data_IF_663828723738
#
_entry.id   IF_663828723738
#
_cell.length_a   1.000
_cell.length_b   1.000
_cell.length_c   1.000
_cell.angle_alpha   90.00
_cell.angle_beta   90.00
_cell.angle_gamma   90.00
#
_symmetry.space_group_name_H-M   'P 1'
#
loop_
_entity.id
_entity.type
_entity.pdbx_description
1 polymer ?
#
# COMPACT_ATOMS: atom_id res chain seq x y z
N UNK A 1 14.81 -6.23 9.42
CA UNK A 1 14.04 -7.44 8.74
C UNK A 1 13.15 -7.71 10.09
N UNK A 2 11.62 -7.89 10.01
CA UNK A 2 10.66 -7.89 10.68
C UNK A 2 10.16 -9.57 11.16
N UNK A 3 9.92 -9.62 12.45
CA UNK A 3 9.10 -11.26 12.75
C UNK A 3 7.72 -11.51 12.11
N UNK A 4 7.60 -12.47 11.63
CA UNK A 4 6.10 -12.79 11.27
C UNK A 4 5.70 -13.98 12.11
N UNK A 5 3.92 -13.90 12.20
CA UNK A 5 3.37 -15.03 13.09
C UNK A 5 3.48 -16.03 12.19
N UNK A 6 4.02 -17.63 12.74
CA UNK A 6 3.06 -18.51 11.94
C UNK A 6 2.36 -19.02 13.03
N UNK A 7 1.19 -19.45 12.30
CA UNK A 7 0.35 -20.32 12.91
C UNK A 7 0.19 -21.99 12.54
N UNK A 8 -0.02 -23.19 13.29
CA UNK A 8 0.24 -24.06 13.29
C UNK A 8 -0.61 -24.96 12.11
N UNK A 9 -1.49 -24.27 11.39
CA UNK A 9 -1.79 -24.81 9.76
C UNK A 9 -1.27 -24.04 8.81
N UNK A 10 -0.04 -23.62 9.20
CA UNK A 10 0.68 -22.98 8.21
C UNK A 10 0.40 -21.93 7.48
N UNK A 11 -0.43 -21.01 8.21
CA UNK A 11 -1.13 -19.79 7.94
C UNK A 11 -0.29 -18.73 8.28
N UNK A 12 0.52 -17.74 7.77
CA UNK A 12 1.45 -16.41 7.99
C UNK A 12 0.83 -15.71 7.72
N UNK A 13 0.89 -14.57 9.36
CA UNK A 13 0.95 -13.28 9.77
C UNK A 13 2.19 -12.04 9.52
N UNK A 14 2.15 -11.42 8.76
CA UNK A 14 3.45 -10.47 8.41
C UNK A 14 2.47 -8.76 8.41
N UNK A 15 3.19 -8.04 9.57
CA UNK A 15 2.69 -6.53 9.73
C UNK A 15 4.40 -5.88 9.70
N UNK A 16 4.83 -5.63 8.36
CA UNK A 16 6.20 -4.83 9.22
C UNK A 16 5.31 -3.31 8.92
N UNK A 17 6.11 -2.35 9.84
CA UNK A 17 5.98 -0.94 9.57
C UNK A 17 6.39 -0.38 8.07
N UNK A 18 6.30 0.66 7.33
CA UNK A 18 6.75 0.81 6.49
C UNK A 18 5.75 2.86 6.37
N UNK A 19 7.46 3.65 5.45
CA UNK A 19 6.74 4.72 5.30
C UNK A 19 6.72 4.54 3.99
N UNK A 20 5.44 4.93 3.62
CA UNK A 20 4.70 4.66 1.67
C UNK A 20 4.74 6.45 1.21
N UNK A 21 5.13 6.60 0.43
CA UNK A 21 5.64 7.51 -0.33
C UNK A 21 4.80 7.33 -1.80
N UNK A 22 3.39 7.21 -1.85
CA UNK A 22 2.53 7.51 -3.34
C UNK A 22 2.81 8.57 -3.92
N UNK A 23 2.51 8.69 -5.24
CA UNK A 23 2.11 9.98 -6.48
C UNK A 23 0.91 9.91 -6.38
N UNK A 24 0.32 10.96 -6.10
CA UNK A 24 -0.72 11.76 -6.32
C UNK A 24 -1.14 12.85 -6.98
N UNK A 25 -1.80 12.80 -7.97
CA UNK A 25 -2.27 13.94 -8.94
C UNK A 25 -3.01 14.71 -8.25
N UNK A 26 -2.67 16.73 -8.07
CA UNK A 26 -3.03 17.37 -7.14
C UNK A 26 -3.97 18.58 -7.90
N UNK A 27 -5.90 18.65 -8.12
CA UNK A 27 -6.36 19.17 -8.37
C UNK A 27 -5.90 20.63 -8.08
N UNK A 28 -5.92 21.82 -8.56
CA UNK A 28 -5.90 23.27 -7.76
C UNK A 28 -6.69 24.19 -8.37
N UNK A 29 -7.99 23.93 -9.09
CA UNK A 29 -9.02 24.54 -9.58
C UNK A 29 -9.59 25.56 -8.38
N UNK A 30 -9.74 24.92 -7.37
CA UNK A 30 -10.52 25.74 -5.92
C UNK A 30 -9.58 25.93 -4.86
N UNK A 31 -8.24 25.58 -5.23
CA UNK A 31 -7.20 26.62 -3.89
C UNK A 31 -7.37 27.63 -3.11
N UNK A 32 -7.34 28.10 -1.80
CA UNK A 32 -7.14 26.57 -0.88
C UNK A 32 -8.28 26.16 -0.59
N UNK A 33 -9.24 26.41 -0.92
CA UNK A 33 -9.94 25.22 -0.58
C UNK A 33 -10.51 23.74 -1.44
N UNK A 34 -9.47 23.42 -2.01
CA UNK A 34 -9.44 21.75 -3.27
C UNK A 34 -9.31 21.06 -1.84
N UNK A 35 -10.04 19.80 -2.96
CA UNK A 35 -10.46 18.35 -2.29
C UNK A 35 -9.17 18.10 -3.08
N UNK A 36 -8.43 16.29 -2.31
CA UNK A 36 -7.32 16.45 -2.91
C UNK A 36 -7.68 14.58 -2.78
N UNK A 37 -7.88 13.61 -4.01
CA UNK A 37 -8.33 12.54 -3.92
C UNK A 37 -7.13 11.65 -3.94
N UNK A 38 -6.44 11.06 -3.22
CA UNK A 38 -5.01 10.42 -3.79
C UNK A 38 -5.28 8.67 -2.72
N UNK A 39 -4.51 7.88 -4.21
CA UNK A 39 -4.50 6.24 -3.68
C UNK A 39 -3.45 5.95 -3.15
N UNK A 40 -3.08 4.65 -2.71
CA UNK A 40 -2.07 3.97 -3.27
C UNK A 40 -2.20 2.10 -3.68
N UNK A 41 -1.47 2.29 -4.54
CA UNK A 41 -1.30 1.58 -5.59
C UNK A 41 -0.51 0.20 -4.62
N UNK A 42 -1.10 -1.31 -4.37
CA UNK A 42 -0.23 -2.22 -3.67
C UNK A 42 0.07 -3.36 -4.63
N UNK A 43 0.84 -4.09 -4.71
CA UNK A 43 0.78 -4.70 -6.01
C UNK A 43 1.88 -5.96 -5.67
N UNK A 44 2.17 -6.97 -5.99
CA UNK A 44 3.63 -7.67 -6.22
C UNK A 44 4.18 -7.48 -7.44
N UNK A 45 5.55 -7.09 -6.79
CA UNK A 45 6.52 -6.54 -8.22
C UNK A 45 6.66 -7.87 -9.34
N UNK A 46 7.24 -9.34 -8.28
CA UNK A 46 7.75 -10.21 -8.82
C UNK A 46 6.76 -11.51 -9.26
N UNK A 47 5.71 -11.17 -8.74
CA UNK A 47 4.45 -12.27 -9.22
C UNK A 47 3.33 -11.30 -10.13
N UNK A 48 3.12 -12.15 -11.07
CA UNK A 48 1.69 -11.69 -11.55
C UNK A 48 0.53 -12.47 -11.26
N UNK A 49 -1.05 -12.02 -11.10
CA UNK A 49 -1.93 -12.34 -10.99
C UNK A 49 -2.99 -13.34 -11.44
N UNK A 50 -1.99 -14.02 -12.20
CA UNK A 50 -3.01 -14.36 -13.62
C UNK A 50 -2.34 -16.36 -13.20
N UNK A 51 -3.57 -17.38 -13.07
CA UNK A 51 -3.19 -18.89 -12.64
C UNK A 51 -3.36 -19.70 -13.82
#
# INVERSE_FOLDING_TARGET
MTKAMLHYDGRVTWKPPAIYKSSCEIDVEFFPFDQQTCFMKFGSWTYDGYM
#
